data_IF_756319732000
#
_entry.id   IF_756319732000
#
_cell.length_a   1.000
_cell.length_b   1.000
_cell.length_c   1.000
_cell.angle_alpha   90.00
_cell.angle_beta   90.00
_cell.angle_gamma   90.00
#
_symmetry.space_group_name_H-M   'P 1'
#
loop_
_entity.id
_entity.type
_entity.pdbx_description
1 polymer ?
#
# COMPACT_ATOMS: atom_id res chain seq x y z
N UNK A 1 3.30 0.41 27.83
CA UNK A 1 2.99 1.64 26.76
C UNK A 1 3.89 2.80 26.60
N UNK A 2 4.36 3.44 28.05
CA UNK A 2 4.85 4.78 28.26
C UNK A 2 6.49 4.44 28.01
N UNK A 3 7.21 3.05 28.28
CA UNK A 3 8.08 2.66 28.49
C UNK A 3 8.67 2.56 27.12
N UNK A 4 7.73 1.32 26.40
CA UNK A 4 7.95 0.46 25.01
C UNK A 4 7.16 1.52 23.86
N UNK A 5 7.36 2.81 24.26
CA UNK A 5 6.63 3.74 23.11
C UNK A 5 5.25 3.42 22.10
N UNK A 6 4.71 2.24 22.89
CA UNK A 6 3.46 1.60 22.45
C UNK A 6 2.60 3.25 22.09
N UNK A 7 1.72 3.53 20.86
CA UNK A 7 0.72 4.50 21.20
C UNK A 7 -0.38 4.32 21.54
N UNK A 8 -1.26 5.35 22.54
CA UNK A 8 -2.00 5.12 23.29
C UNK A 8 -3.27 4.73 22.54
N UNK A 9 -3.33 4.71 21.35
CA UNK A 9 -4.64 4.29 20.41
C UNK A 9 -4.44 2.45 20.50
N UNK A 10 -3.75 1.86 20.70
CA UNK A 10 -3.47 0.79 20.90
C UNK A 10 -4.65 -0.06 21.62
N UNK A 11 -5.30 0.73 22.92
CA UNK A 11 -6.01 0.51 23.95
C UNK A 11 -7.84 0.08 23.04
N UNK A 12 -7.72 0.51 21.78
CA UNK A 12 -8.90 0.96 20.97
C UNK A 12 -8.77 -0.24 19.72
N UNK A 13 -7.93 -0.79 19.83
CA UNK A 13 -8.39 -2.07 18.73
C UNK A 13 -9.22 -3.13 19.23
N UNK A 14 -10.00 -3.85 18.30
CA UNK A 14 -10.79 -4.20 18.74
C UNK A 14 -10.23 -5.73 19.34
N UNK A 15 -8.97 -5.94 18.69
CA UNK A 15 -8.20 -7.16 19.56
C UNK A 15 -7.67 -7.00 21.21
N UNK A 16 -7.99 -5.79 21.74
CA UNK A 16 -7.10 -5.32 23.37
C UNK A 16 -8.01 -6.00 24.13
N UNK A 17 -9.72 -5.97 23.99
CA UNK A 17 -10.56 -6.05 25.21
C UNK A 17 -10.17 -7.78 25.21
N UNK A 18 -11.01 -8.75 24.13
CA UNK A 18 -10.28 -10.00 24.29
C UNK A 18 -8.63 -10.43 24.30
N UNK A 19 -7.61 -9.82 24.36
CA UNK A 19 -6.78 -9.90 25.22
C UNK A 19 -6.26 -10.03 26.21
N UNK A 20 -7.14 -8.85 26.71
CA UNK A 20 -7.08 -8.34 28.75
C UNK A 20 -7.66 -10.12 29.10
N UNK A 21 -8.78 -10.14 28.65
CA UNK A 21 -10.10 -10.96 29.24
C UNK A 21 -9.45 -12.83 28.91
N UNK A 22 -8.75 -13.37 27.85
CA UNK A 22 -7.61 -14.24 27.54
C UNK A 22 -6.30 -14.10 28.53
N UNK A 23 -5.42 -13.12 28.66
CA UNK A 23 -4.51 -13.02 29.52
C UNK A 23 -5.47 -13.37 30.97
N UNK A 24 -6.28 -12.65 31.44
CA UNK A 24 -6.88 -12.83 32.60
C UNK A 24 -7.54 -14.68 33.18
N UNK A 25 -8.13 -14.89 32.01
CA UNK A 25 -8.60 -16.17 32.11
C UNK A 25 -7.28 -17.41 32.55
N UNK A 26 -5.94 -17.25 31.60
CA UNK A 26 -4.87 -17.52 31.58
C UNK A 26 -4.77 -17.93 33.61
N UNK A 27 -4.38 -17.04 34.33
CA UNK A 27 -4.47 -16.86 35.80
C UNK A 27 -3.20 -16.49 35.83
N UNK A 28 -2.65 -16.46 37.58
CA UNK A 28 -1.21 -16.22 37.89
C UNK A 28 -0.52 -17.29 37.47
N UNK A 29 0.91 -16.55 37.09
CA UNK A 29 1.42 -17.47 36.40
C UNK A 29 2.15 -17.66 35.06
N UNK A 30 0.74 -17.35 34.51
CA UNK A 30 1.47 -16.97 33.02
C UNK A 30 2.92 -16.36 32.22
N UNK A 31 3.73 -17.14 32.09
CA UNK A 31 4.90 -16.27 31.04
C UNK A 31 4.69 -15.69 29.78
N UNK A 32 5.04 -14.52 29.72
CA UNK A 32 5.10 -13.80 28.75
C UNK A 32 5.66 -14.63 27.62
N UNK A 33 5.13 -14.22 26.61
CA UNK A 33 5.96 -15.01 24.86
C UNK A 33 7.37 -14.45 25.12
N UNK A 34 8.35 -15.14 24.66
CA UNK A 34 9.35 -14.98 24.38
C UNK A 34 9.66 -14.13 22.96
N UNK A 35 10.83 -13.18 22.70
CA UNK A 35 11.14 -12.22 21.35
C UNK A 35 10.47 -12.93 20.13
N UNK A 36 11.32 -14.49 20.57
CA UNK A 36 11.37 -15.45 19.35
C UNK A 36 9.84 -16.18 18.74
N UNK A 37 8.95 -16.29 20.11
CA UNK A 37 7.97 -16.76 19.61
C UNK A 37 7.42 -15.49 19.19
N UNK A 38 7.03 -14.31 19.26
CA UNK A 38 6.74 -13.41 18.79
C UNK A 38 6.59 -12.87 17.64
N UNK A 39 7.89 -13.43 16.96
CA UNK A 39 8.69 -12.77 15.50
C UNK A 39 8.43 -13.97 14.70
N UNK A 40 8.55 -15.06 15.20
CA UNK A 40 8.47 -16.14 14.32
C UNK A 40 7.34 -16.92 14.02
N UNK A 41 7.15 -18.22 14.84
CA UNK A 41 6.08 -18.77 14.88
C UNK A 41 4.51 -17.97 15.02
N UNK A 42 4.24 -16.90 15.99
CA UNK A 42 3.18 -16.17 15.93
C UNK A 42 2.83 -15.52 14.85
N UNK A 43 3.49 -14.58 14.12
CA UNK A 43 3.74 -14.33 13.10
C UNK A 43 3.53 -14.66 11.91
N UNK A 44 3.89 -16.07 11.92
CA UNK A 44 3.33 -16.94 10.89
C UNK A 44 1.84 -17.40 10.78
N UNK A 45 1.31 -17.98 12.19
CA UNK A 45 0.25 -17.92 12.15
C UNK A 45 -0.41 -16.86 11.97
N UNK A 46 -0.15 -15.95 12.08
CA UNK A 46 -0.94 -14.69 11.96
C UNK A 46 -1.24 -14.66 10.29
N UNK A 47 0.05 -14.77 9.53
CA UNK A 47 -0.36 -14.72 8.18
C UNK A 47 -0.86 -15.54 7.65
N UNK A 48 -0.89 -17.01 8.50
CA UNK A 48 -1.41 -17.62 7.72
C UNK A 48 -3.04 -17.67 7.95
N UNK A 49 -3.68 -17.19 9.41
CA UNK A 49 -4.84 -16.56 9.70
C UNK A 49 -5.56 -15.77 8.74
N UNK A 50 -4.71 -14.66 8.25
CA UNK A 50 -5.12 -13.60 7.49
C UNK A 50 -5.03 -13.95 5.76
N UNK A 51 -4.25 -14.95 5.70
CA UNK A 51 -4.07 -15.46 4.29
C UNK A 51 -6.04 -16.17 4.43
N UNK A 52 -6.22 -17.04 5.22
CA UNK A 52 -7.62 -17.95 4.99
C UNK A 52 -8.62 -16.92 5.16
N UNK A 53 -8.78 -15.34 5.92
CA UNK A 53 -9.83 -14.76 6.01
C UNK A 53 -10.05 -14.01 4.01
N UNK A 54 -8.99 -13.94 3.75
CA UNK A 54 -8.88 -13.42 2.06
C UNK A 54 -9.07 -14.49 0.87
N UNK A 55 -9.23 -16.04 1.44
CA UNK A 55 -9.84 -16.83 0.55
C UNK A 55 -10.83 -16.46 -0.18
N UNK A 56 -11.95 -15.94 0.25
CA UNK A 56 -13.28 -15.24 -0.33
C UNK A 56 -12.71 -14.54 -1.28
N UNK A 57 -11.86 -13.57 -1.24
CA UNK A 57 -11.58 -12.74 -2.07
C UNK A 57 -10.87 -13.43 -3.74
N UNK A 58 -9.98 -14.16 -2.70
CA UNK A 58 -9.39 -15.38 -4.42
C UNK A 58 -10.37 -15.58 -5.21
N UNK A 59 -11.60 -16.30 -4.45
CA UNK A 59 -12.95 -16.74 -5.09
C UNK A 59 -13.44 -15.80 -6.02
N UNK A 60 -13.51 -14.49 -5.62
CA UNK A 60 -14.37 -13.17 -6.14
C UNK A 60 -13.31 -12.99 -7.50
N UNK A 61 -12.00 -12.87 -7.74
CA UNK A 61 -10.59 -12.66 -8.51
C UNK A 61 -11.14 -13.65 -9.87
N UNK A 62 -11.52 -15.28 -9.37
CA UNK A 62 -11.94 -15.96 -10.43
C UNK A 62 -13.07 -15.75 -10.93
N UNK A 63 -14.27 -15.26 -9.98
CA UNK A 63 -15.41 -15.59 -10.53
C UNK A 63 -15.43 -14.01 -11.17
N UNK A 64 -15.47 -12.89 -11.21
CA UNK A 64 -15.61 -11.38 -11.41
C UNK A 64 -14.29 -10.84 -12.16
N UNK A 65 -13.47 -11.41 -11.80
CA UNK A 65 -11.67 -10.73 -12.18
C UNK A 65 -11.61 -9.57 -11.13
N UNK A 66 -10.27 -8.84 -11.56
CA UNK A 66 -9.76 -8.18 -10.91
C UNK A 66 -8.77 -6.89 -11.00
N UNK A 67 -8.65 -6.14 -10.47
CA UNK A 67 -7.79 -5.14 -10.39
C UNK A 67 -6.60 -4.85 -9.81
N UNK A 68 -5.33 -5.38 -10.31
CA UNK A 68 -4.07 -4.99 -9.76
C UNK A 68 -3.72 -2.99 -9.44
N UNK A 69 -3.52 -2.81 -8.60
CA UNK A 69 -3.20 -1.46 -8.17
C UNK A 69 -1.95 -1.57 -7.47
N UNK A 70 -1.08 -0.73 -8.08
CA UNK A 70 0.26 -0.17 -7.34
C UNK A 70 0.42 1.13 -7.11
N UNK A 71 1.02 0.86 -5.79
CA UNK A 71 1.03 2.45 -5.07
C UNK A 71 2.49 2.57 -3.96
N UNK A 72 2.96 3.64 -5.36
CA UNK A 72 4.55 3.51 -5.01
C UNK A 72 4.57 4.64 -3.62
N UNK A 73 5.33 4.57 -3.09
CA UNK A 73 6.35 5.81 -2.04
C UNK A 73 7.46 5.88 -2.15
N UNK A 74 7.94 7.05 -1.97
CA UNK A 74 9.40 7.30 -1.96
C UNK A 74 9.77 7.70 -0.65
N UNK A 75 10.71 7.73 0.10
CA UNK A 75 10.46 7.83 1.16
C UNK A 75 12.05 9.33 0.81
N UNK A 76 12.28 10.44 2.29
CA UNK A 76 13.53 10.97 1.95
C UNK A 76 14.59 10.90 1.59
N UNK A 77 15.03 9.37 1.94
CA UNK A 77 15.95 8.91 2.00
C UNK A 77 16.33 8.37 0.14
N UNK A 78 15.33 8.55 -0.40
CA UNK A 78 14.94 8.00 -1.92
C UNK A 78 14.85 6.58 -1.94
N UNK A 79 14.59 6.02 -0.71
CA UNK A 79 13.92 4.38 -0.63
C UNK A 79 12.58 4.63 -1.32
N UNK A 80 12.23 3.35 -2.48
CA UNK A 80 10.88 3.31 -2.94
C UNK A 80 10.69 2.20 -2.99
N UNK A 81 9.32 2.57 -2.08
CA UNK A 81 8.37 0.90 -1.76
C UNK A 81 7.31 0.84 -3.04
N UNK A 82 7.27 0.04 -3.08
CA UNK A 82 5.74 -0.58 -4.08
C UNK A 82 5.00 -1.50 -3.41
N UNK A 83 3.90 -1.43 -3.43
CA UNK A 83 2.40 -1.91 -2.66
C UNK A 83 2.10 -2.48 -3.76
N UNK A 84 1.50 -3.62 -3.43
CA UNK A 84 0.68 -4.20 -4.64
C UNK A 84 -0.78 -4.71 -3.98
N UNK A 85 -1.32 -4.12 -4.17
CA UNK A 85 -2.92 -4.25 -3.96
C UNK A 85 -3.96 -5.06 -4.96
N UNK A 86 -4.59 -6.33 -4.58
CA UNK A 86 -5.45 -6.50 -5.85
C UNK A 86 -6.64 -6.20 -4.94
N UNK A 87 -7.84 -5.60 -5.97
CA UNK A 87 -9.14 -5.29 -5.85
C UNK A 87 -10.00 -5.56 -6.60
N UNK A 88 -10.89 -6.17 -6.08
CA UNK A 88 -12.35 -7.41 -6.20
C UNK A 88 -13.70 -6.79 -5.30
N UNK A 89 -14.75 -7.15 -5.95
CA UNK A 89 -15.90 -6.51 -4.72
C UNK A 89 -16.26 -7.07 -3.47
N UNK A 90 -15.20 -7.66 -3.29
CA UNK A 90 -15.38 -8.25 -2.22
C UNK A 90 -14.87 -6.82 -1.23
N UNK A 91 -13.81 -6.23 -1.70
CA UNK A 91 -12.64 -4.97 -1.10
C UNK A 91 -11.40 -5.61 -1.59
N UNK A 92 -9.99 -4.89 -1.07
CA UNK A 92 -9.16 -4.62 -1.29
C UNK A 92 -8.00 -5.80 -0.84
N UNK A 93 -7.15 -6.57 -0.89
CA UNK A 93 -6.88 -7.09 -0.50
C UNK A 93 -4.79 -6.72 -0.83
N UNK A 94 -4.39 -6.44 0.37
CA UNK A 94 -2.80 -6.03 0.08
C UNK A 94 -2.19 -7.86 0.17
N UNK A 95 -1.40 -7.50 -0.79
CA UNK A 95 -0.69 -8.71 -1.10
C UNK A 95 1.02 -8.69 -0.80
N UNK A 96 2.05 -7.82 -1.01
CA UNK A 96 2.80 -7.84 -0.41
C UNK A 96 3.57 -6.40 -1.10
N UNK A 97 4.52 -5.69 -0.34
CA UNK A 97 5.56 -4.50 -0.45
C UNK A 97 6.75 -5.16 -0.64
N UNK A 98 7.70 -4.36 -1.74
CA UNK A 98 8.67 -4.60 -2.13
C UNK A 98 9.57 -3.17 -2.74
N UNK A 99 10.87 -3.61 -2.51
CA UNK A 99 11.66 -2.45 -2.20
C UNK A 99 12.08 -2.48 -4.61
N UNK A 100 11.43 -1.31 -4.59
CA UNK A 100 11.70 -0.62 -5.82
C UNK A 100 12.41 0.34 -6.21
N UNK A 101 13.91 0.85 -5.41
CA UNK A 101 14.36 1.98 -5.12
C UNK A 101 15.61 1.60 -6.68
N UNK A 102 15.99 0.71 -6.79
CA UNK A 102 17.03 0.50 -8.04
C UNK A 102 16.25 0.10 -9.55
N UNK A 103 14.80 0.20 -9.55
CA UNK A 103 14.15 -0.04 -10.93
C UNK A 103 13.28 0.84 -10.98
N UNK A 104 11.89 1.38 -10.39
CA UNK A 104 10.90 1.98 -10.11
C UNK A 104 11.13 2.99 -11.62
N UNK A 105 12.35 3.52 -11.72
CA UNK A 105 11.87 4.55 -12.94
C UNK A 105 11.93 4.18 -14.45
N UNK A 106 12.38 2.62 -14.41
CA UNK A 106 12.56 1.67 -15.71
C UNK A 106 11.57 0.69 -16.45
N UNK A 107 11.08 1.33 -16.97
CA UNK A 107 9.88 0.59 -17.74
C UNK A 107 9.69 -0.59 -18.26
N UNK A 108 11.06 -1.34 -18.56
CA UNK A 108 11.01 -2.95 -18.97
C UNK A 108 10.87 -3.20 -17.51
N UNK A 109 11.54 -2.87 -16.58
CA UNK A 109 11.50 -3.92 -15.20
C UNK A 109 9.93 -3.39 -14.37
N UNK A 110 9.83 -2.00 -14.45
CA UNK A 110 8.14 -1.95 -13.79
C UNK A 110 7.63 -3.08 -14.60
N UNK A 111 7.24 -3.50 -15.63
CA UNK A 111 6.65 -4.06 -16.39
C UNK A 111 6.65 -5.54 -16.32
N UNK A 112 8.30 -5.88 -16.61
CA UNK A 112 8.82 -7.49 -16.07
C UNK A 112 8.62 -7.88 -14.39
N UNK A 113 8.17 -6.95 -13.82
CA UNK A 113 7.59 -6.61 -12.39
C UNK A 113 5.77 -7.23 -12.13
N UNK A 114 5.28 -6.22 -13.07
CA UNK A 114 3.85 -6.30 -13.14
C UNK A 114 3.59 -7.67 -13.99
N UNK A 115 4.01 -8.13 -14.91
CA UNK A 115 4.07 -9.21 -15.35
C UNK A 115 4.22 -10.73 -14.55
N UNK A 116 5.25 -10.90 -13.41
CA UNK A 116 5.32 -11.80 -12.62
C UNK A 116 4.26 -11.70 -11.88
N UNK A 117 3.77 -10.42 -11.49
CA UNK A 117 2.58 -10.32 -10.77
C UNK A 117 1.17 -10.97 -11.30
N UNK A 118 0.99 -10.43 -12.59
CA UNK A 118 -0.36 -10.54 -13.10
C UNK A 118 -0.08 -12.89 -13.28
N UNK A 119 0.77 -12.75 -13.61
CA UNK A 119 1.05 -14.76 -13.64
C UNK A 119 0.77 -15.16 -12.32
N UNK A 120 1.23 -14.46 -11.26
CA UNK A 120 0.87 -15.23 -10.22
C UNK A 120 -0.66 -15.28 -9.87
N UNK A 121 -1.07 -14.49 -10.10
CA UNK A 121 -2.83 -14.11 -9.80
C UNK A 121 -3.52 -14.66 -11.15
N UNK A 122 -2.80 -15.41 -11.50
CA UNK A 122 -3.49 -15.53 -12.76
C UNK A 122 -3.76 -14.95 -14.12
N UNK A 123 -3.61 -14.72 -15.35
CA UNK A 123 -3.83 -13.54 -16.37
C UNK A 123 -5.40 -13.27 -16.51
N UNK A 124 -6.10 -14.84 -16.68
CA UNK A 124 -7.71 -14.75 -17.07
C UNK A 124 -8.07 -13.97 -15.72
N UNK A 125 -7.95 -14.16 -14.17
CA UNK A 125 -8.29 -13.18 -13.61
C UNK A 125 -8.43 -11.82 -13.35
N UNK A 126 -7.13 -11.41 -13.99
CA UNK A 126 -6.92 -9.86 -14.08
C UNK A 126 -7.55 -9.02 -15.10
N UNK A 127 -8.33 -7.92 -14.82
CA UNK A 127 -9.04 -7.00 -15.98
C UNK A 127 -7.96 -5.72 -16.20
N UNK A 128 -7.54 -5.48 -15.38
CA UNK A 128 -7.09 -4.12 -15.06
C UNK A 128 -5.79 -3.86 -14.06
N UNK A 129 -4.96 -2.99 -14.62
CA UNK A 129 -3.68 -2.56 -13.76
C UNK A 129 -4.03 -1.10 -13.75
N UNK A 130 -4.00 -0.86 -12.36
CA UNK A 130 -3.61 0.36 -11.58
C UNK A 130 -2.37 1.16 -11.40
N UNK A 131 -1.54 2.45 -11.50
CA UNK A 131 -0.60 2.88 -11.20
C UNK A 131 -1.11 4.48 -11.42
N UNK A 132 0.34 5.18 -10.64
CA UNK A 132 0.34 6.48 -11.23
C UNK A 132 0.78 6.54 -12.70
N UNK A 133 0.26 8.00 -13.15
CA UNK A 133 0.65 8.63 -14.20
C UNK A 133 2.40 8.85 -14.37
N UNK A 134 3.33 8.72 -13.79
CA UNK A 134 4.73 8.67 -13.98
C UNK A 134 4.93 7.70 -15.24
N UNK A 135 6.04 8.41 -16.10
CA UNK A 135 6.47 8.23 -17.61
C UNK A 135 6.68 6.78 -17.67
N UNK A 136 7.46 5.87 -16.39
CA UNK A 136 7.73 4.79 -16.85
C UNK A 136 6.32 3.99 -16.42
N UNK A 137 5.57 4.05 -15.56
CA UNK A 137 4.54 2.81 -15.40
C UNK A 137 3.38 2.99 -16.48
N UNK A 138 3.06 4.63 -17.08
CA UNK A 138 2.82 4.98 -18.67
C UNK A 138 3.18 3.60 -19.73
N UNK A 139 4.46 3.87 -19.73
CA UNK A 139 5.12 2.94 -21.03
C UNK A 139 5.28 1.68 -20.35
N UNK A 140 5.28 1.10 -19.10
CA UNK A 140 5.19 -0.17 -18.53
C UNK A 140 3.53 -1.08 -18.97
N UNK A 141 2.58 -0.12 -18.40
CA UNK A 141 1.09 -0.10 -18.84
C UNK A 141 0.55 -0.37 -20.45
N UNK A 142 1.19 0.21 -21.34
CA UNK A 142 1.64 0.02 -22.71
C UNK A 142 2.15 -1.61 -23.42
N UNK A 143 3.33 -1.43 -22.48
CA UNK A 143 3.73 -3.07 -22.86
C UNK A 143 2.74 -4.27 -22.18
N UNK A 144 2.06 -3.81 -21.12
CA UNK A 144 1.03 -5.14 -20.41
C UNK A 144 -0.10 -5.16 -21.27
N UNK A 145 -0.57 -3.82 -22.02
CA UNK A 145 -1.91 -3.71 -22.66
C UNK A 145 -1.33 -4.35 -24.21
N UNK A 146 0.27 -4.32 -24.75
CA UNK A 146 0.56 -4.98 -25.62
C UNK A 146 0.46 -6.67 -25.90
N UNK A 147 0.76 -7.05 -24.91
CA UNK A 147 1.26 -8.47 -24.02
C UNK A 147 -0.07 -9.39 -24.14
N UNK A 148 -0.95 -8.33 -23.24
CA UNK A 148 -1.98 -8.96 -23.05
C UNK A 148 -3.23 -8.38 -22.90
N UNK A 149 -3.95 -9.37 -24.10
CA UNK A 149 -4.97 -8.14 -25.27
C UNK A 149 -6.05 -7.87 -24.54
N UNK A 150 -6.43 -8.81 -23.56
CA UNK A 150 -8.04 -8.55 -22.21
C UNK A 150 -7.38 -7.54 -20.90
N UNK A 151 -6.03 -7.39 -20.73
CA UNK A 151 -6.00 -5.77 -19.73
C UNK A 151 -6.15 -4.78 -20.61
N UNK A 152 -6.59 -3.79 -19.67
CA UNK A 152 -6.11 -1.93 -19.94
C UNK A 152 -5.48 -1.40 -18.67
N UNK A 153 -4.85 -0.64 -18.90
CA UNK A 153 -4.27 0.19 -17.87
C UNK A 153 -4.91 1.20 -17.58
N UNK A 154 -4.89 2.24 -16.53
CA UNK A 154 -5.35 3.22 -16.23
C UNK A 154 -4.63 3.93 -15.40
N UNK A 155 -4.28 5.17 -15.22
CA UNK A 155 -3.82 6.05 -14.30
C UNK A 155 -4.66 5.94 -12.89
N UNK A 156 -3.65 5.64 -12.03
CA UNK A 156 -4.68 6.15 -10.80
C UNK A 156 -5.43 7.47 -10.48
N UNK A 157 -6.71 7.46 -9.64
CA UNK A 157 -7.58 8.75 -10.10
C UNK A 157 -7.27 9.52 -8.43
N UNK A 158 -6.64 8.95 -7.55
CA UNK A 158 -5.77 10.02 -6.38
C UNK A 158 -4.85 10.61 -7.41
N UNK A 159 -3.91 10.42 -7.71
CA UNK A 159 -2.84 11.13 -8.31
C UNK A 159 -3.67 12.00 -9.34
N UNK A 160 -4.32 11.45 -10.28
CA UNK A 160 -4.52 12.40 -11.28
C UNK A 160 -5.44 13.61 -10.76
N UNK A 161 -6.21 13.29 -9.81
CA UNK A 161 -6.72 14.67 -8.83
C UNK A 161 -5.77 15.65 -8.11
N UNK A 162 -4.52 14.98 -7.80
CA UNK A 162 -3.32 15.63 -7.40
C UNK A 162 -3.12 16.37 -8.16
N UNK A 163 -2.76 15.70 -9.22
CA UNK A 163 -1.88 16.79 -10.38
C UNK A 163 -3.17 18.18 -10.97
N UNK A 164 -4.41 17.66 -10.92
CA UNK A 164 -5.46 18.88 -11.28
C UNK A 164 -5.17 19.32 -10.55
N UNK A 165 -5.21 19.30 -8.74
CA UNK A 165 -5.29 20.36 -7.54
C UNK A 165 -3.71 21.43 -8.04
N UNK A 166 -2.61 20.89 -8.45
CA UNK A 166 -1.26 21.00 -8.61
C UNK A 166 -1.31 22.44 -9.78
N UNK A 167 -2.17 21.84 -10.46
CA UNK A 167 -2.59 22.86 -12.15
C UNK A 167 -3.19 23.92 -11.70
N UNK A 168 -4.31 23.78 -11.07
CA UNK A 168 -5.52 24.93 -10.08
C UNK A 168 -4.43 26.33 -9.47
N UNK A 169 -3.63 25.57 -8.75
CA UNK A 169 -2.55 26.26 -7.93
C UNK A 169 -1.44 26.99 -8.81
N UNK A 170 -1.44 26.82 -10.08
CA UNK A 170 -0.52 27.39 -10.78
C UNK A 170 -0.95 28.47 -11.86
N UNK A 171 -2.41 28.63 -11.67
CA UNK A 171 -3.38 30.05 -11.89
C UNK A 171 -2.51 31.22 -11.56
N UNK A 172 -2.99 31.96 -12.58
CA UNK A 172 -1.87 33.84 -11.87
C UNK A 172 -2.85 33.60 -10.58
N UNK A 173 -4.01 33.77 -10.34
CA UNK A 173 -4.92 34.86 -9.41
C UNK A 173 -4.28 33.55 -7.85
N UNK A 174 -3.68 32.39 -7.99
CA UNK A 174 -4.01 31.62 -7.03
C UNK A 174 -2.70 31.27 -6.37
N UNK A 175 -1.47 31.61 -7.78
CA UNK A 175 -0.13 30.76 -7.86
C UNK A 175 0.40 32.13 -6.34
N UNK A 176 0.35 33.76 -6.37
CA UNK A 176 0.96 34.15 -5.23
C UNK A 176 0.42 33.46 -3.91
N UNK A 177 -0.75 33.46 -3.68
CA UNK A 177 -1.56 32.95 -2.44
C UNK A 177 -0.58 31.62 -2.05
N UNK A 178 -0.63 30.92 -2.70
CA UNK A 178 -0.40 29.39 -2.33
C UNK A 178 1.45 29.55 -2.24
N UNK A 179 2.10 30.48 -3.02
CA UNK A 179 3.47 30.29 -2.47
C UNK A 179 3.56 30.87 -1.06
N UNK A 180 2.76 31.99 -0.92
CA UNK A 180 2.66 32.36 0.24
C UNK A 180 2.74 31.19 1.37
N UNK A 181 1.66 30.65 0.94
CA UNK A 181 1.22 29.97 2.11
C UNK A 181 2.47 28.51 2.32
N UNK A 182 3.14 28.53 1.63
CA UNK A 182 3.87 27.46 1.18
C UNK A 182 4.98 27.72 2.53
N UNK A 183 5.31 28.73 1.98
CA UNK A 183 6.34 29.78 3.11
C UNK A 183 6.26 29.51 4.03
N UNK A 184 5.00 29.86 4.83
CA UNK A 184 4.44 29.88 6.37
C UNK A 184 4.33 28.77 6.51
N UNK A 185 3.67 27.41 5.98
CA UNK A 185 4.05 26.46 6.31
C UNK A 185 5.30 25.97 6.30
N UNK A 186 6.20 26.22 5.98
CA UNK A 186 7.75 25.72 5.33
C UNK A 186 7.87 26.12 6.80
N UNK A 187 7.67 27.40 7.66
CA UNK A 187 8.35 28.55 8.43
C UNK A 187 7.56 27.63 9.73
N UNK A 188 6.22 26.78 9.94
CA UNK A 188 6.03 26.94 11.27
C UNK A 188 6.25 25.41 11.20
N UNK A 189 6.67 23.78 10.28
CA UNK A 189 7.21 23.12 10.37
C UNK A 189 8.58 22.60 10.47
N UNK A 190 9.73 23.52 10.06
CA UNK A 190 10.65 23.58 10.46
C UNK A 190 11.22 24.65 11.66
N UNK A 191 10.27 25.59 12.58
CA UNK A 191 10.50 26.41 13.49
C UNK A 191 10.49 25.78 14.75
N UNK A 192 9.43 24.50 14.64
CA UNK A 192 9.24 23.61 15.67
C UNK A 192 10.52 22.11 16.45
N UNK A 193 11.79 22.69 15.96
CA UNK A 193 12.51 21.98 15.95
C UNK A 193 13.92 22.65 17.05
N UNK A 194 13.49 23.38 17.70
CA UNK A 194 13.97 23.91 18.85
C UNK A 194 13.46 23.88 20.15
#
# INVERSE_FOLDING_TARGET
MYDARIPFNAVNCDSFGPMIVAIGQYGPGMKPRSYHEVRVPLLKKEREHTNNLMKGHRDDWVKYGCSIMLDRWTNKKRRTLLNFLVICPKGTMFVESIDASSYSKVAEKMFQLIEKFVERIEEANVVQIVTDSAAANVLAGKFLEAKFAHLYWTPCAAHCLDLMLEDIFKIPSLKRTFERAIVVHGFIYNAQLC
#
